data_IF_383878539564
#
_entry.id   IF_383878539564
#
_cell.length_a   1.000
_cell.length_b   1.000
_cell.length_c   1.000
_cell.angle_alpha   90.00
_cell.angle_beta   90.00
_cell.angle_gamma   90.00
#
_symmetry.space_group_name_H-M   'P 1'
#
loop_
_entity.id
_entity.type
_entity.pdbx_description
1 polymer ?
#
# COMPACT_ATOMS: atom_id res chain seq x y z
N UNK A 1 -5.35 -5.68 -38.11
CA UNK A 1 -4.33 -4.24 -37.25
C UNK A 1 -3.26 -4.40 -36.94
N UNK A 2 -2.54 -3.47 -37.45
CA UNK A 2 -0.98 -3.56 -37.53
C UNK A 2 -0.45 -3.51 -35.77
N UNK A 3 0.37 -4.23 -35.52
CA UNK A 3 0.76 -4.41 -33.95
C UNK A 3 1.34 -2.99 -33.37
N UNK A 4 0.88 -2.67 -32.56
CA UNK A 4 1.78 -1.27 -32.05
C UNK A 4 3.10 -1.57 -32.02
N UNK A 5 3.85 0.04 -32.40
CA UNK A 5 5.76 -0.08 -32.52
C UNK A 5 6.16 -0.17 -30.96
N UNK A 6 5.61 -1.11 -29.59
CA UNK A 6 6.12 -0.79 -28.54
C UNK A 6 5.27 -2.45 -27.74
N UNK A 7 5.56 -3.19 -28.61
CA UNK A 7 4.68 -4.67 -28.22
C UNK A 7 5.56 -5.16 -27.20
N UNK A 8 6.79 -5.29 -26.88
CA UNK A 8 7.22 -5.43 -25.76
C UNK A 8 7.46 -4.97 -24.63
N UNK A 9 6.75 -3.70 -23.65
CA UNK A 9 7.29 -3.38 -23.28
C UNK A 9 4.96 -3.42 -22.49
N UNK A 10 4.46 -3.70 -23.14
CA UNK A 10 3.09 -4.20 -23.16
C UNK A 10 3.15 -6.02 -22.43
N UNK A 11 4.10 -6.18 -23.46
CA UNK A 11 4.15 -8.00 -22.89
C UNK A 11 4.83 -8.13 -21.22
N UNK A 12 5.77 -7.37 -21.61
CA UNK A 12 6.61 -6.98 -19.72
C UNK A 12 5.46 -6.68 -18.47
N UNK A 13 4.95 -5.74 -19.18
CA UNK A 13 3.66 -5.60 -18.08
C UNK A 13 2.40 -6.48 -17.87
N UNK A 14 2.12 -7.21 -19.10
CA UNK A 14 1.28 -8.07 -18.91
C UNK A 14 1.80 -9.64 -17.82
N UNK A 15 3.26 -10.33 -18.29
CA UNK A 15 3.64 -11.09 -17.68
C UNK A 15 3.92 -10.72 -16.45
N UNK A 16 4.22 -9.35 -15.89
CA UNK A 16 4.10 -9.55 -14.54
C UNK A 16 2.96 -9.66 -13.85
N UNK A 17 1.91 -8.81 -14.65
CA UNK A 17 0.58 -8.57 -13.82
C UNK A 17 0.38 -10.66 -13.40
N UNK A 18 0.35 -11.53 -14.77
CA UNK A 18 0.04 -12.86 -14.81
C UNK A 18 0.75 -13.44 -13.56
N UNK A 19 2.35 -13.51 -13.35
CA UNK A 19 2.61 -13.66 -12.16
C UNK A 19 2.44 -12.76 -10.69
N UNK A 20 2.16 -11.85 -11.17
CA UNK A 20 0.79 -11.25 -9.70
C UNK A 20 -0.21 -11.73 -9.26
N UNK A 21 -0.95 -11.81 -10.33
CA UNK A 21 -2.18 -12.64 -10.18
C UNK A 21 -2.28 -14.31 -9.70
N UNK A 22 -0.73 -15.29 -10.11
CA UNK A 22 -0.71 -16.09 -9.82
C UNK A 22 -0.17 -16.61 -8.85
N UNK A 23 0.67 -15.61 -7.73
CA UNK A 23 1.42 -15.41 -6.52
C UNK A 23 1.08 -14.05 -5.87
N UNK A 24 -0.65 -14.10 -5.34
CA UNK A 24 -0.47 -12.88 -4.83
C UNK A 24 0.11 -12.72 -3.29
N UNK A 25 0.29 -11.36 -3.31
CA UNK A 25 1.07 -11.03 -1.62
C UNK A 25 -0.30 -10.24 -1.41
N UNK A 26 -0.12 -11.01 -0.21
CA UNK A 26 -1.04 -10.07 0.92
C UNK A 26 -1.56 -10.33 2.42
N UNK A 27 -1.45 -9.68 3.51
CA UNK A 27 -1.87 -10.24 4.54
C UNK A 27 -2.59 -11.51 4.84
N UNK A 28 -2.15 -12.02 5.90
CA UNK A 28 -2.90 -13.43 6.65
C UNK A 28 -3.85 -12.93 7.29
N UNK A 29 -5.05 -12.36 6.94
CA UNK A 29 -6.04 -12.06 8.45
C UNK A 29 -6.71 -13.25 8.78
N UNK A 30 -6.54 -14.48 8.49
CA UNK A 30 -6.91 -15.64 9.08
C UNK A 30 -5.93 -16.20 9.95
N UNK A 31 -4.90 -15.76 10.14
CA UNK A 31 -3.47 -15.98 11.26
C UNK A 31 -3.71 -14.90 12.31
N UNK A 32 -4.89 -14.14 12.09
CA UNK A 32 -5.44 -12.75 12.98
C UNK A 32 -6.40 -13.75 13.88
N UNK A 33 -6.11 -13.96 14.99
CA UNK A 33 -7.30 -14.43 16.01
C UNK A 33 -8.86 -13.92 16.02
N UNK A 34 -8.92 -12.56 16.35
CA UNK A 34 -9.79 -12.08 16.18
C UNK A 34 -11.04 -11.98 14.82
N UNK A 35 -10.37 -12.43 13.65
CA UNK A 35 -10.97 -12.40 12.42
C UNK A 35 -11.60 -13.41 11.85
N UNK A 36 -11.00 -14.36 12.39
CA UNK A 36 -11.12 -16.12 12.15
C UNK A 36 -12.71 -16.38 11.90
N UNK A 37 -13.25 -15.87 12.51
CA UNK A 37 -14.66 -15.75 12.54
C UNK A 37 -15.64 -15.31 11.32
N UNK A 38 -14.43 -14.49 10.72
CA UNK A 38 -14.57 -13.74 9.55
C UNK A 38 -14.73 -14.59 8.61
N UNK A 39 -14.57 -15.51 8.46
CA UNK A 39 -14.31 -16.60 7.26
C UNK A 39 -15.12 -17.85 7.06
N UNK A 40 -15.75 -18.05 6.53
CA UNK A 40 -15.97 -18.85 6.10
C UNK A 40 -15.50 -20.81 5.76
N UNK A 41 -16.13 -21.56 5.27
CA UNK A 41 -15.25 -23.06 5.52
C UNK A 41 -14.79 -23.11 3.96
N UNK A 42 -14.40 -22.05 2.99
CA UNK A 42 -13.99 -22.13 2.18
C UNK A 42 -12.62 -20.63 1.86
N UNK A 43 -12.56 -20.73 3.36
CA UNK A 43 -11.86 -19.37 3.80
C UNK A 43 -11.88 -17.83 2.87
N UNK A 44 -13.26 -17.45 2.70
CA UNK A 44 -13.54 -16.43 2.22
C UNK A 44 -14.33 -15.27 2.90
N UNK A 45 -14.09 -14.43 3.02
CA UNK A 45 -14.50 -13.01 3.82
C UNK A 45 -16.35 -13.08 3.95
N UNK A 46 -16.95 -13.40 4.56
CA UNK A 46 -18.15 -13.58 4.77
C UNK A 46 -18.81 -12.31 6.04
N UNK A 47 -20.17 -11.95 6.12
CA UNK A 47 -20.70 -11.45 7.18
C UNK A 47 -20.42 -9.63 7.13
N UNK A 48 -19.30 -9.30 6.91
CA UNK A 48 -18.64 -8.06 6.25
C UNK A 48 -19.19 -6.84 7.63
N UNK A 49 -20.76 -6.98 6.99
CA UNK A 49 -21.66 -5.37 7.77
C UNK A 49 -22.17 -6.27 9.11
N UNK A 50 -21.89 -7.19 9.32
CA UNK A 50 -22.19 -7.76 11.59
C UNK A 50 -21.33 -6.96 12.04
N UNK A 51 -22.45 -6.19 13.00
CA UNK A 51 -21.51 -6.06 14.34
C UNK A 51 -20.78 -6.65 14.88
N UNK A 52 -19.55 -6.26 15.55
CA UNK A 52 -18.42 -7.01 16.14
C UNK A 52 -17.64 -6.08 17.25
N UNK A 53 -18.80 -5.68 18.27
CA UNK A 53 -18.60 -4.93 19.39
C UNK A 53 -18.93 -3.72 19.17
N UNK A 54 -18.38 -2.46 19.12
CA UNK A 54 -18.87 -1.04 18.61
C UNK A 54 -18.17 -0.79 16.95
N UNK A 55 -17.93 -1.61 16.71
CA UNK A 55 -17.32 -1.80 14.89
C UNK A 55 -18.22 -2.57 13.93
N UNK A 56 -18.27 -2.46 12.58
CA UNK A 56 -18.38 -3.59 11.99
C UNK A 56 -17.56 -4.35 11.90
N UNK A 57 -17.30 -5.63 11.25
CA UNK A 57 -16.29 -6.84 10.73
C UNK A 57 -15.28 -5.61 9.55
N UNK A 58 -16.20 -5.22 9.04
CA UNK A 58 -15.60 -4.51 7.66
C UNK A 58 -14.68 -3.77 8.00
N UNK A 59 -14.99 -2.95 9.09
CA UNK A 59 -14.30 -1.75 9.92
C UNK A 59 -12.94 -2.47 10.40
N UNK A 60 -13.16 -2.73 11.10
CA UNK A 60 -11.92 -3.68 11.93
C UNK A 60 -10.79 -3.82 11.00
N UNK A 61 -11.34 -5.07 9.86
CA UNK A 61 -10.31 -5.54 8.96
C UNK A 61 -9.73 -4.12 8.26
N UNK A 62 -10.47 -3.01 7.66
CA UNK A 62 -10.04 -1.81 7.11
C UNK A 62 -8.93 -1.23 8.53
N UNK A 63 -9.25 -1.75 9.67
CA UNK A 63 -8.62 -0.32 10.33
C UNK A 63 -7.03 -1.10 10.80
N UNK A 64 -7.41 -2.66 10.42
CA UNK A 64 -6.00 -3.36 10.42
C UNK A 64 -5.35 -3.32 9.27
N UNK A 65 -5.38 -3.40 8.34
CA UNK A 65 -5.15 -3.26 6.77
C UNK A 65 -4.65 -1.60 6.83
N UNK A 66 -4.78 -0.79 6.95
CA UNK A 66 -4.15 0.58 7.46
C UNK A 66 -2.90 0.69 8.01
N UNK A 67 -2.68 -0.12 9.11
CA UNK A 67 -2.18 -0.27 10.53
C UNK A 67 -0.96 -1.25 9.84
N UNK A 68 -1.37 -1.89 9.36
CA UNK A 68 -0.40 -3.25 8.45
C UNK A 68 0.22 -2.19 6.67
N UNK A 69 -0.65 -1.31 6.35
CA UNK A 69 -0.08 -0.62 5.32
C UNK A 69 1.28 0.32 6.09
N UNK A 70 0.94 0.63 6.85
CA UNK A 70 2.01 2.06 7.84
C UNK A 70 3.70 0.61 8.21
N UNK A 71 2.78 -0.24 8.66
CA UNK A 71 4.18 -0.94 8.88
C UNK A 71 4.80 -1.60 7.55
N UNK A 72 4.39 -2.38 6.85
CA UNK A 72 5.15 -3.19 5.61
C UNK A 72 5.50 -1.73 4.85
N UNK A 73 6.39 -1.26 5.18
CA UNK A 73 7.43 0.11 4.92
C UNK A 73 8.91 -0.71 5.06
N UNK A 74 8.64 -1.75 5.86
CA UNK A 74 9.93 -2.50 6.38
C UNK A 74 10.79 -3.09 5.56
N UNK A 75 12.11 -3.56 5.76
CA UNK A 75 12.94 -4.48 5.03
C UNK A 75 12.55 -5.92 4.99
N UNK A 76 11.63 -6.37 5.75
CA UNK A 76 11.72 -7.80 5.89
C UNK A 76 9.64 -7.66 5.57
N UNK A 77 8.94 -7.54 4.46
CA UNK A 77 7.41 -7.60 4.63
C UNK A 77 6.58 -8.84 5.37
N UNK A 78 7.33 -10.59 5.27
CA UNK A 78 6.77 -11.32 5.57
C UNK A 78 6.73 -11.02 7.63
N UNK A 79 8.27 -10.74 7.55
CA UNK A 79 8.48 -10.66 9.12
C UNK A 79 7.27 -9.38 9.89
N UNK A 80 7.39 -8.03 9.25
CA UNK A 80 6.69 -7.29 9.51
C UNK A 80 5.10 -7.54 9.62
N UNK A 81 4.23 -8.33 9.15
CA UNK A 81 2.82 -8.99 8.83
C UNK A 81 3.14 -10.11 10.34
N UNK A 82 3.94 -10.95 10.34
CA UNK A 82 4.57 -11.76 11.85
C UNK A 82 4.12 -11.14 12.48
N UNK A 83 5.23 -9.63 12.89
CA UNK A 83 4.95 -8.74 14.05
C UNK A 83 3.81 -7.94 14.23
N UNK A 84 3.00 -7.65 13.30
CA UNK A 84 1.26 -7.42 13.47
C UNK A 84 0.60 -8.49 13.97
N UNK A 85 0.59 -9.67 13.14
CA UNK A 85 -0.45 -10.17 14.10
C UNK A 85 0.01 -11.20 15.11
N UNK A 86 0.83 -11.22 15.39
CA UNK A 86 1.32 -11.48 16.93
C UNK A 86 0.87 -10.39 18.11
N UNK A 87 1.69 -9.42 17.73
CA UNK A 87 1.03 -8.26 18.55
C UNK A 87 -0.44 -8.01 18.87
N UNK A 88 -1.17 -8.21 17.60
CA UNK A 88 -2.47 -8.13 17.87
C UNK A 88 -3.20 -9.10 18.08
N UNK A 89 -2.49 -10.76 18.37
CA UNK A 89 -3.15 -11.80 19.15
C UNK A 89 -3.48 -11.27 20.42
N UNK A 90 -1.99 -11.08 20.65
CA UNK A 90 -1.69 -10.72 22.29
C UNK A 90 -1.85 -9.77 22.99
N UNK A 91 -1.91 -8.64 22.62
CA UNK A 91 -2.98 -7.58 22.96
C UNK A 91 -4.45 -7.77 23.06
N UNK A 92 -5.24 -8.38 22.65
CA UNK A 92 -6.38 -9.34 22.45
C UNK A 92 -6.82 -9.62 23.54
N UNK A 93 -6.03 -11.36 23.87
CA UNK A 93 -6.01 -11.99 24.91
C UNK A 93 -5.42 -11.06 26.68
N UNK A 94 -4.84 -9.98 26.49
CA UNK A 94 -4.83 -9.72 27.33
C UNK A 94 -5.91 -8.19 27.53
N UNK A 95 -7.14 -8.10 26.71
CA UNK A 95 -8.15 -7.72 26.48
C UNK A 95 -8.19 -5.60 26.13
N UNK A 96 -6.64 -5.65 25.73
CA UNK A 96 -6.58 -4.16 24.88
C UNK A 96 -6.80 -4.44 23.51
N UNK A 97 -8.29 -4.02 23.33
CA UNK A 97 -8.97 -4.49 21.89
C UNK A 97 -8.59 -2.79 20.94
N UNK A 98 -7.88 -2.87 21.01
CA UNK A 98 -7.15 -1.31 19.96
C UNK A 98 -7.74 -0.99 18.64
N UNK A 99 -8.04 -2.26 18.27
CA UNK A 99 -9.25 -2.17 16.73
C UNK A 99 -10.68 -1.36 16.86
N UNK A 100 -10.92 -2.21 17.79
CA UNK A 100 -12.72 -1.66 18.60
C UNK A 100 -12.10 -0.57 18.85
N UNK A 101 -11.43 -0.60 19.89
CA UNK A 101 -11.02 1.09 20.83
C UNK A 101 -10.06 1.78 20.94
N UNK A 102 -9.10 2.31 19.70
CA UNK A 102 -7.78 2.92 20.00
C UNK A 102 -7.40 3.61 20.57
N UNK A 103 -8.45 4.48 21.22
CA UNK A 103 -7.64 4.98 22.79
C UNK A 103 -7.29 3.42 23.66
N UNK A 104 -7.15 2.19 23.61
CA UNK A 104 -6.89 1.59 24.97
C UNK A 104 -5.45 1.06 24.12
N UNK A 105 -4.92 1.39 23.00
CA UNK A 105 -3.66 1.31 22.68
C UNK A 105 -2.75 2.49 23.53
N UNK A 106 -3.25 3.38 23.70
CA UNK A 106 -2.43 4.73 24.16
C UNK A 106 -2.62 4.56 26.04
N UNK A 107 -3.60 4.10 25.88
CA UNK A 107 -4.14 3.98 27.94
C UNK A 107 -3.26 2.90 27.78
N UNK A 108 -3.22 1.63 27.50
CA UNK A 108 -2.34 0.90 27.94
C UNK A 108 -0.59 0.87 27.15
N UNK A 109 -0.14 1.72 26.81
CA UNK A 109 0.65 2.25 25.93
C UNK A 109 2.97 1.13 26.59
N UNK A 110 2.27 0.89 28.02
CA UNK A 110 3.75 0.12 28.29
C UNK A 110 3.48 -1.06 27.83
N UNK A 111 2.21 -2.04 27.99
CA UNK A 111 1.75 -3.28 27.91
C UNK A 111 1.93 -3.49 25.88
N UNK A 112 1.48 -2.63 25.23
CA UNK A 112 1.48 -2.53 23.62
C UNK A 112 3.49 -2.82 23.30
N UNK A 113 4.02 -1.33 24.08
CA UNK A 113 5.44 -1.54 24.26
C UNK A 113 6.20 -2.76 24.49
N UNK A 114 5.71 -3.67 25.23
CA UNK A 114 6.80 -4.63 26.26
C UNK A 114 5.84 -5.78 24.76
N UNK A 115 4.83 -5.45 24.18
CA UNK A 115 3.93 -6.64 23.20
C UNK A 115 5.05 -6.76 22.07
N UNK A 116 5.20 -5.45 21.61
CA UNK A 116 6.04 -4.92 20.70
C UNK A 116 7.34 -5.77 20.39
N UNK A 117 7.72 -5.30 21.25
CA UNK A 117 9.51 -6.01 22.00
C UNK A 117 9.65 -7.50 21.53
N UNK A 118 8.57 -7.76 22.49
CA UNK A 118 8.60 -9.46 22.74
C UNK A 118 8.05 -10.00 21.29
N UNK A 119 7.47 -9.42 20.84
CA UNK A 119 7.37 -9.96 19.10
C UNK A 119 7.94 -9.70 17.95
N UNK A 120 8.55 -8.50 18.18
CA UNK A 120 10.11 -8.38 17.60
C UNK A 120 11.12 -9.51 17.48
N UNK A 121 11.69 -9.57 18.87
CA UNK A 121 12.53 -10.54 19.03
C UNK A 121 11.91 -12.33 18.69
N UNK A 122 10.77 -12.55 18.79
CA UNK A 122 10.42 -13.84 18.78
C UNK A 122 10.33 -14.00 16.79
N UNK A 123 10.24 -12.96 16.19
CA UNK A 123 10.16 -13.16 15.11
C UNK A 123 11.64 -13.12 14.45
N UNK A 124 12.58 -12.31 14.99
CA UNK A 124 14.02 -12.32 14.62
C UNK A 124 14.78 -13.48 14.76
N UNK A 125 13.83 -14.31 15.99
CA UNK A 125 14.96 -15.95 16.07
C UNK A 125 14.33 -17.06 14.62
N UNK A 126 13.32 -16.62 13.99
CA UNK A 126 12.86 -17.17 13.15
C UNK A 126 13.33 -16.64 11.33
N UNK A 127 12.89 -14.95 10.90
CA UNK A 127 13.28 -14.70 9.90
C UNK A 127 14.76 -14.03 10.18
N UNK A 128 15.69 -13.78 10.66
CA UNK A 128 16.76 -13.08 10.57
C UNK A 128 18.05 -13.69 9.70
N UNK A 129 18.30 -15.11 9.82
CA UNK A 129 18.65 -15.62 8.92
C UNK A 129 18.45 -15.87 7.70
N UNK A 130 17.10 -15.91 7.30
CA UNK A 130 16.82 -16.25 6.34
C UNK A 130 16.74 -14.81 5.20
N UNK A 131 16.21 -13.65 6.18
CA UNK A 131 16.57 -12.36 5.94
C UNK A 131 17.72 -12.11 5.79
N UNK A 132 19.22 -12.49 6.13
CA UNK A 132 20.33 -12.31 6.39
C UNK A 132 20.95 -12.92 4.94
N UNK A 133 20.31 -13.88 4.45
CA UNK A 133 20.63 -14.88 3.39
C UNK A 133 19.99 -14.21 1.97
N UNK A 134 18.75 -13.85 2.10
CA UNK A 134 18.14 -13.14 0.63
C UNK A 134 18.79 -11.65 0.60
N UNK A 135 19.63 -10.70 1.23
CA UNK A 135 19.64 -9.71 1.45
C UNK A 135 21.13 -10.02 1.38
N UNK A 136 21.96 -10.56 1.40
CA UNK A 136 23.73 -10.81 1.45
C UNK A 136 24.17 -9.95 2.81
N UNK A 137 23.55 -10.11 4.40
CA UNK A 137 24.04 -9.27 5.33
C UNK A 137 24.00 -10.08 6.34
N UNK A 138 23.64 -9.42 7.40
CA UNK A 138 24.30 -10.94 8.51
C UNK A 138 22.65 -10.22 9.75
N UNK A 139 22.70 -11.59 10.34
CA UNK A 139 21.45 -12.15 11.14
C UNK A 139 21.37 -10.68 12.27
N UNK A 140 22.31 -10.44 12.80
CA UNK A 140 22.55 -9.54 13.39
C UNK A 140 22.04 -8.14 13.19
N UNK A 141 21.95 -7.91 11.94
CA UNK A 141 21.41 -6.73 11.69
C UNK A 141 20.18 -6.63 10.92
N UNK A 142 19.31 -7.99 11.49
CA UNK A 142 17.90 -7.72 11.07
C UNK A 142 17.34 -6.97 12.41
N UNK A 143 16.09 -6.31 11.66
CA UNK A 143 15.77 -4.97 12.48
C UNK A 143 13.97 -5.11 10.96
N UNK A 144 12.77 -5.33 12.22
CA UNK A 144 11.56 -5.01 12.12
C UNK A 144 11.57 -3.40 11.93
N UNK A 145 11.53 -2.70 12.88
CA UNK A 145 11.54 -1.13 13.00
C UNK A 145 12.43 -0.38 11.91
N UNK A 146 11.42 0.59 11.32
CA UNK A 146 11.81 1.23 10.34
C UNK A 146 12.65 2.66 10.60
N UNK A 147 13.36 2.34 9.81
CA UNK A 147 14.63 3.69 9.70
C UNK A 147 15.87 3.93 11.07
N UNK A 148 16.22 2.39 10.91
CA UNK A 148 16.88 1.57 11.62
C UNK A 148 16.59 1.88 12.99
N UNK A 149 15.50 2.31 13.80
CA UNK A 149 15.41 2.64 15.10
C UNK A 149 15.56 1.61 15.84
N UNK A 150 16.15 1.77 16.90
CA UNK A 150 16.16 0.63 17.79
C UNK A 150 15.19 0.87 19.42
N UNK A 151 14.70 1.96 19.40
CA UNK A 151 13.70 2.51 19.95
C UNK A 151 11.98 2.24 20.03
N UNK A 152 12.06 1.07 20.33
CA UNK A 152 10.39 0.74 20.56
C UNK A 152 9.35 1.63 20.47
N UNK A 153 9.49 2.59 21.54
CA UNK A 153 8.59 3.76 22.19
C UNK A 153 8.33 4.79 21.38
N UNK A 154 9.65 5.35 20.24
CA UNK A 154 9.53 5.72 19.00
C UNK A 154 8.26 5.50 17.98
N UNK A 155 8.67 4.12 17.53
CA UNK A 155 8.11 2.90 16.70
C UNK A 155 6.50 2.98 16.71
N UNK A 156 6.41 2.40 18.08
CA UNK A 156 5.45 2.24 18.42
C UNK A 156 4.34 3.37 18.40
N UNK A 157 4.62 5.07 18.97
CA UNK A 157 4.07 6.29 18.78
C UNK A 157 3.87 6.67 17.42
N UNK A 158 4.81 6.62 16.65
CA UNK A 158 4.69 7.01 15.33
C UNK A 158 3.85 6.06 14.57
N UNK A 159 4.29 4.81 14.02
CA UNK A 159 3.54 4.16 13.12
C UNK A 159 2.55 3.23 13.81
N UNK A 160 2.34 3.06 14.75
CA UNK A 160 0.70 2.12 15.14
C UNK A 160 0.26 3.19 16.30
N UNK A 161 0.75 4.37 16.83
CA UNK A 161 -0.22 5.26 17.39
C UNK A 161 -0.69 6.08 16.32
N UNK A 162 0.33 6.92 15.39
CA UNK A 162 -0.65 7.97 14.34
C UNK A 162 -1.59 7.12 13.87
N UNK A 163 -1.39 5.75 13.19
CA UNK A 163 -2.31 5.06 12.45
C UNK A 163 -3.69 4.48 13.33
N UNK A 164 -3.57 4.57 14.44
CA UNK A 164 -4.45 4.25 15.11
C UNK A 164 -5.37 5.64 15.93
N UNK A 165 -4.73 6.74 15.99
CA UNK A 165 -5.46 8.07 15.87
C UNK A 165 -6.64 8.80 14.64
N UNK A 166 -6.22 7.78 13.81
CA UNK A 166 -7.00 8.09 12.50
C UNK A 166 -8.40 7.99 12.58
N UNK A 167 -8.89 6.78 13.12
CA UNK A 167 -9.95 5.63 13.35
C UNK A 167 -10.37 6.54 14.46
N UNK A 168 -9.67 6.87 15.42
CA UNK A 168 -9.95 7.42 17.08
C UNK A 168 -10.79 8.92 16.45
N UNK A 169 -9.99 9.71 16.04
CA UNK A 169 -10.50 11.36 15.82
C UNK A 169 -11.65 11.06 14.54
N UNK A 170 -11.84 10.35 14.11
CA UNK A 170 -13.04 10.00 12.72
C UNK A 170 -14.07 9.84 13.86
N UNK A 171 -14.19 9.03 14.92
CA UNK A 171 -15.11 8.76 15.82
C UNK A 171 -15.06 9.41 16.45
N UNK A 172 -14.29 10.50 17.17
CA UNK A 172 -14.70 11.55 17.99
C UNK A 172 -15.31 12.59 17.67
N UNK A 173 -14.93 13.03 15.97
CA UNK A 173 -15.61 14.47 15.50
C UNK A 173 -16.59 13.95 15.10
N UNK A 174 -17.41 12.68 15.08
CA UNK A 174 -18.76 12.27 14.33
C UNK A 174 -19.51 13.16 15.38
N UNK A 175 -20.87 13.69 14.59
CA UNK A 175 -21.66 13.99 15.55
C UNK A 175 -22.68 13.42 16.70
N UNK A 176 -22.72 13.71 17.43
CA UNK A 176 -23.45 13.12 18.30
C UNK A 176 -25.30 12.06 18.01
N UNK A 177 -24.92 10.96 18.21
CA UNK A 177 -25.68 10.22 17.95
C UNK A 177 -25.48 9.69 16.28
N UNK A 178 -24.57 9.85 15.84
CA UNK A 178 -24.46 9.25 14.49
C UNK A 178 -23.46 7.98 14.76
N UNK A 179 -24.14 6.59 13.91
CA UNK A 179 -22.86 5.51 13.76
C UNK A 179 -21.54 5.72 14.05
N UNK A 180 -20.71 5.27 14.36
CA UNK A 180 -19.12 5.19 14.48
C UNK A 180 -18.68 4.15 14.02
N UNK A 181 -19.95 2.84 13.78
CA UNK A 181 -18.89 1.96 13.47
C UNK A 181 -18.47 1.46 12.26
N UNK A 182 -18.67 2.61 11.36
CA UNK A 182 -18.35 2.29 10.02
C UNK A 182 -17.25 3.55 9.43
N UNK A 183 -16.95 4.31 11.14
CA UNK A 183 -16.10 5.43 10.98
C UNK A 183 -14.76 6.09 9.67
N UNK A 184 -13.91 5.00 9.74
CA UNK A 184 -12.85 4.61 8.62
C UNK A 184 -13.35 4.28 7.27
N UNK A 185 -14.65 3.51 7.39
CA UNK A 185 -14.45 2.98 6.01
C UNK A 185 -15.52 3.99 5.54
N UNK A 186 -16.36 5.07 6.32
CA UNK A 186 -17.22 6.57 5.60
C UNK A 186 -15.93 7.42 4.92
N UNK A 187 -15.09 7.78 5.88
CA UNK A 187 -14.84 8.42 5.68
C UNK A 187 -13.46 8.61 4.62
N UNK A 188 -12.74 7.24 3.87
CA UNK A 188 -12.32 6.86 2.98
C UNK A 188 -12.94 6.70 2.07
N UNK A 189 -14.16 6.31 1.85
CA UNK A 189 -15.20 6.06 0.74
C UNK A 189 -15.75 7.06 0.77
N UNK A 190 -15.59 8.60 0.70
CA UNK A 190 -15.78 9.64 0.66
C UNK A 190 -15.26 10.28 -0.84
N UNK A 191 -14.09 9.94 -0.46
CA UNK A 191 -13.38 10.46 -1.72
C UNK A 191 -13.59 10.05 -3.04
N UNK A 192 -13.22 10.57 -3.98
CA UNK A 192 -13.93 10.88 -5.34
C UNK A 192 -13.54 9.27 -5.87
N UNK A 193 -12.32 8.85 -5.72
CA UNK A 193 -11.56 7.32 -6.38
C UNK A 193 -10.77 6.88 -4.87
N UNK A 194 -10.29 5.80 -5.36
CA UNK A 194 -9.49 5.05 -4.45
C UNK A 194 -7.84 5.67 -4.54
N UNK A 195 -7.56 6.59 -5.61
CA UNK A 195 -6.32 7.25 -5.81
C UNK A 195 -6.22 8.20 -5.11
N UNK A 196 -7.73 9.16 -5.19
CA UNK A 196 -7.99 10.30 -3.99
C UNK A 196 -8.08 10.12 -2.32
N UNK A 197 -7.93 8.72 -2.64
CA UNK A 197 -8.59 8.10 -1.46
C UNK A 197 -7.09 7.94 -0.72
N UNK A 198 -5.94 7.41 -1.13
CA UNK A 198 -4.78 7.24 -1.04
C UNK A 198 -3.87 8.46 -0.89
N UNK A 199 -3.84 9.22 -1.31
CA UNK A 199 -3.67 10.71 -1.63
C UNK A 199 -3.99 11.31 0.07
N UNK A 200 -5.54 11.43 0.32
CA UNK A 200 -5.56 11.85 1.29
C UNK A 200 -5.27 11.37 2.93
N UNK A 201 -5.12 9.87 2.76
CA UNK A 201 -4.73 8.96 3.73
C UNK A 201 -3.33 9.37 4.48
N UNK A 202 -2.48 10.21 3.63
CA UNK A 202 -0.96 10.50 3.75
C UNK A 202 -1.28 11.84 4.13
N UNK A 203 -1.87 13.09 3.06
CA UNK A 203 -1.86 14.62 2.88
C UNK A 203 -2.90 15.11 3.58
N UNK A 204 -4.01 14.44 4.41
CA UNK A 204 -5.48 15.26 4.47
C UNK A 204 -4.67 15.94 6.05
N UNK A 205 -5.18 17.46 5.72
CA UNK A 205 -4.40 18.20 7.30
C UNK A 205 -4.86 18.01 8.43
N UNK A 206 -6.02 16.93 8.64
CA UNK A 206 -6.49 16.83 10.09
C UNK A 206 -6.33 15.09 10.60
N UNK A 207 -6.66 14.11 9.47
CA UNK A 207 -6.64 12.90 9.34
C UNK A 207 -5.26 12.35 8.42
N UNK A 208 -4.75 12.98 7.79
CA UNK A 208 -3.40 12.61 7.07
C UNK A 208 -2.64 12.27 7.94
N UNK A 209 -1.86 10.97 7.59
CA UNK A 209 -0.52 10.35 8.38
C UNK A 209 0.64 10.60 8.18
N UNK A 210 1.18 11.62 7.32
CA UNK A 210 1.74 11.98 6.68
C UNK A 210 3.30 11.38 6.79
N UNK A 211 4.45 11.79 7.15
CA UNK A 211 5.37 10.93 7.21
C UNK A 211 5.46 9.27 7.89
N UNK A 212 4.59 9.30 8.21
CA UNK A 212 3.96 7.92 9.15
C UNK A 212 3.63 6.75 7.87
N UNK A 213 3.08 7.24 6.88
CA UNK A 213 2.96 6.52 5.49
C UNK A 213 3.63 6.93 4.05
N UNK A 214 4.00 6.16 3.54
CA UNK A 214 4.78 6.67 2.23
C UNK A 214 3.20 6.45 1.05
N UNK A 215 3.93 7.31 -0.39
CA UNK A 215 2.71 6.74 -1.24
C UNK A 215 2.45 5.14 -1.39
N UNK A 216 3.66 4.74 -1.65
CA UNK A 216 3.53 3.38 -2.27
C UNK A 216 2.75 2.61 -0.95
N UNK A 217 2.41 2.73 0.39
CA UNK A 217 1.95 2.52 1.24
C UNK A 217 0.37 2.83 1.21
N UNK A 218 0.27 4.05 0.65
CA UNK A 218 -1.23 4.34 0.72
C UNK A 218 -1.78 3.27 -0.74
N UNK A 219 -0.82 3.59 -1.46
CA UNK A 219 -1.59 2.74 -2.59
C UNK A 219 -1.94 1.60 -2.30
N UNK A 220 -0.99 0.72 -1.75
CA UNK A 220 -0.85 -0.51 -0.61
C UNK A 220 -2.07 -0.68 -0.23
N UNK A 221 -2.70 0.14 0.47
CA UNK A 221 -3.89 -0.03 1.22
C UNK A 221 -5.02 0.21 0.87
N UNK A 222 -5.12 0.98 -1.10
CA UNK A 222 -6.05 0.99 -1.44
C UNK A 222 -6.30 -0.47 -2.13
N UNK A 223 -4.81 -0.79 -3.00
CA UNK A 223 -5.15 -1.98 -3.22
C UNK A 223 -5.71 -3.38 -2.62
N UNK A 224 -5.35 -3.29 -1.20
CA UNK A 224 -5.99 -3.87 0.02
C UNK A 224 -7.51 -3.86 0.36
N UNK A 225 -7.92 -2.80 -0.30
CA UNK A 225 -9.50 -2.36 0.14
C UNK A 225 -10.14 -2.58 -0.89
N UNK A 226 -10.03 -2.35 -2.09
CA UNK A 226 -10.49 -2.42 -3.69
C UNK A 226 -10.45 -3.34 -4.19
N UNK A 227 -9.16 -4.08 -4.10
CA UNK A 227 -8.82 -5.49 -4.85
C UNK A 227 -8.59 -6.58 -4.11
N UNK A 228 -7.50 -6.63 -3.14
CA UNK A 228 -6.82 -8.21 -2.07
C UNK A 228 -8.30 -8.67 -1.26
N UNK A 229 -9.25 -7.89 -0.61
CA UNK A 229 -10.49 -8.24 0.08
C UNK A 229 -11.52 -7.65 -0.10
N UNK A 230 -11.51 -6.62 -1.13
CA UNK A 230 -13.18 -6.03 -1.26
C UNK A 230 -13.82 -5.58 -0.35
N UNK A 231 -13.26 -4.92 0.71
CA UNK A 231 -13.61 -4.45 1.34
C UNK A 231 -14.70 -2.77 1.46
N UNK A 232 -13.93 -2.25 -0.10
CA UNK A 232 -15.21 -1.24 -0.50
C UNK A 232 -16.87 -1.47 0.00
N UNK A 233 -17.77 -0.48 -0.03
CA UNK A 233 -18.80 -0.81 -0.07
C UNK A 233 -19.52 -0.29 -1.71
N UNK A 234 -18.33 0.87 -2.12
CA UNK A 234 -18.57 1.16 -3.58
C UNK A 234 -18.32 0.77 -4.52
N UNK A 235 -19.34 0.58 -5.73
CA UNK A 235 -19.65 -0.39 -6.87
C UNK A 235 -19.18 0.61 -8.30
N UNK A 236 -18.64 1.80 -8.24
CA UNK A 236 -18.49 2.44 -8.87
C UNK A 236 -17.17 2.23 -9.58
N UNK A 237 -16.77 2.69 -11.15
CA UNK A 237 -15.71 2.41 -11.64
C UNK A 237 -14.41 3.50 -10.78
N UNK A 238 -14.45 4.07 -10.24
CA UNK A 238 -13.54 5.07 -9.81
C UNK A 238 -13.36 4.49 -8.29
N UNK A 239 -13.84 3.30 -7.71
CA UNK A 239 -13.32 2.30 -7.04
C UNK A 239 -13.33 1.02 -6.92
N UNK A 240 -13.28 0.54 -8.70
CA UNK A 240 -12.88 -0.69 -9.30
C UNK A 240 -11.47 -0.65 -9.03
N UNK A 241 -11.13 -1.65 -10.49
CA UNK A 241 -9.34 -2.29 -10.01
C UNK A 241 -8.55 -1.58 -10.76
N UNK A 242 -8.53 -0.70 -11.13
CA UNK A 242 -7.99 0.43 -12.04
C UNK A 242 -8.04 1.89 -11.69
N UNK A 243 -8.54 1.80 -9.74
CA UNK A 243 -9.13 3.38 -9.19
C UNK A 243 -7.84 3.72 -8.60
N UNK A 244 -6.75 3.17 -8.69
CA UNK A 244 -5.72 3.28 -7.77
C UNK A 244 -4.43 2.95 -8.63
N UNK A 245 -2.84 4.07 -8.31
CA UNK A 245 -1.68 3.67 -9.21
C UNK A 245 -1.26 2.52 -8.54
N UNK A 246 0.01 1.65 -9.46
CA UNK A 246 0.27 0.39 -9.01
C UNK A 246 1.19 1.08 -8.50
N UNK A 247 1.02 0.59 -6.83
CA UNK A 247 2.08 0.31 -5.58
C UNK A 247 3.43 0.27 -5.85
N UNK A 248 4.44 1.17 -6.76
CA UNK A 248 5.55 0.91 -7.43
C UNK A 248 6.48 1.59 -5.79
N UNK A 249 7.39 0.42 -5.46
CA UNK A 249 8.73 1.18 -4.57
C UNK A 249 9.72 1.09 -5.57
N UNK A 250 11.42 1.53 -4.74
CA UNK A 250 12.16 1.58 -6.30
C UNK A 250 13.13 0.29 -6.08
N UNK A 251 12.83 -0.80 -5.52
CA UNK A 251 13.58 -2.20 -6.30
C UNK A 251 12.36 -2.51 -7.19
N UNK A 252 11.56 -2.33 -7.12
CA UNK A 252 10.39 -2.77 -8.51
C UNK A 252 10.79 -1.62 -9.54
N UNK A 253 10.52 -0.22 -9.35
CA UNK A 253 11.25 0.53 -10.18
C UNK A 253 12.60 0.06 -10.31
N UNK A 254 13.69 0.09 -10.40
CA UNK A 254 15.81 -0.39 -10.60
C UNK A 254 15.21 -1.88 -11.19
N UNK A 255 14.39 -2.69 -10.97
CA UNK A 255 14.00 -3.88 -11.91
C UNK A 255 13.32 -3.55 -13.20
N UNK A 256 12.54 -2.35 -13.31
CA UNK A 256 12.10 -2.05 -14.41
C UNK A 256 12.69 -1.15 -14.89
N UNK A 257 13.91 -0.61 -14.46
CA UNK A 257 14.90 0.23 -15.36
C UNK A 257 15.95 -0.26 -15.87
N UNK A 258 16.21 -1.76 -15.55
CA UNK A 258 17.34 -2.75 -15.70
C UNK A 258 16.74 -3.93 -17.26
N UNK A 259 15.90 -3.94 -16.99
CA UNK A 259 15.05 -4.30 -18.23
C UNK A 259 14.90 -3.46 -19.70
N UNK A 260 15.06 -2.47 -19.88
CA UNK A 260 14.87 -1.13 -20.29
C UNK A 260 13.48 -0.78 -20.51
N UNK A 261 12.29 -1.24 -19.35
CA UNK A 261 11.26 -0.74 -20.00
C UNK A 261 10.95 1.13 -19.18
N UNK A 262 11.68 1.63 -18.19
CA UNK A 262 11.62 3.05 -18.29
C UNK A 262 12.42 3.67 -19.35
N UNK A 263 13.61 2.94 -20.33
CA UNK A 263 14.26 3.66 -21.19
C UNK A 263 13.25 3.54 -22.67
N UNK A 264 12.37 2.96 -22.51
CA UNK A 264 11.23 3.08 -23.69
C UNK A 264 10.48 4.44 -23.29
N UNK A 265 10.39 4.56 -22.25
CA UNK A 265 9.55 5.87 -22.39
C UNK A 265 9.84 7.54 -22.16
N UNK A 266 11.65 7.72 -21.66
CA UNK A 266 12.22 8.75 -21.25
C UNK A 266 13.58 8.13 -21.72
N UNK A 267 14.30 9.04 -21.87
CA UNK A 267 16.45 9.05 -22.08
C UNK A 267 16.71 9.21 -20.93
N UNK A 268 18.01 8.01 -20.64
CA UNK A 268 18.81 8.43 -19.67
C UNK A 268 18.97 9.76 -19.23
N UNK A 269 19.26 11.15 -20.09
CA UNK A 269 19.41 12.20 -19.75
C UNK A 269 18.41 13.16 -19.01
N UNK A 270 17.08 12.76 -20.07
CA UNK A 270 15.94 13.02 -19.20
C UNK A 270 15.81 12.33 -17.70
N UNK A 271 16.00 11.59 -17.51
CA UNK A 271 16.13 10.73 -15.80
C UNK A 271 17.38 11.42 -15.22
N UNK A 272 18.38 11.75 -15.78
CA UNK A 272 19.57 12.64 -14.96
C UNK A 272 19.06 13.76 -14.62
N UNK A 273 18.33 14.48 -15.55
CA UNK A 273 17.90 15.86 -15.66
C UNK A 273 16.78 15.60 -14.31
N UNK A 274 16.11 14.70 -14.34
CA UNK A 274 14.71 14.85 -12.97
C UNK A 274 15.43 14.20 -11.52
N UNK A 275 16.77 13.70 -11.71
CA UNK A 275 17.37 13.52 -10.45
C UNK A 275 17.00 11.55 -10.17
N UNK A 276 16.31 11.27 -11.09
CA UNK A 276 15.94 9.47 -11.15
C UNK A 276 17.24 8.68 -10.92
N UNK A 277 18.30 9.24 -12.47
CA UNK A 277 19.58 8.70 -12.13
C UNK A 277 20.66 10.16 -11.72
N UNK A 278 21.18 9.28 -10.03
CA UNK A 278 22.19 10.02 -9.61
C UNK A 278 23.60 9.24 -9.81
N UNK A 279 24.46 9.90 -10.78
CA UNK A 279 25.69 9.78 -11.05
C UNK A 279 26.62 9.68 -9.91
N UNK A 280 27.26 8.44 -9.45
CA UNK A 280 28.53 8.90 -8.27
C UNK A 280 27.68 9.12 -6.99
N UNK A 281 26.48 8.86 -6.81
CA UNK A 281 25.77 8.32 -5.43
C UNK A 281 25.35 7.73 -4.76
N UNK A 282 25.45 6.38 -5.93
CA UNK A 282 25.50 5.01 -5.04
C UNK A 282 26.72 4.31 -4.24
N UNK A 283 27.04 3.08 -3.96
CA UNK A 283 27.54 2.77 -3.32
C UNK A 283 28.73 2.42 -3.76
N UNK A 284 29.94 2.78 -3.43
CA UNK A 284 31.14 2.48 -3.91
C UNK A 284 31.20 3.30 -5.24
N UNK A 285 30.70 4.52 -5.83
CA UNK A 285 30.77 5.46 -6.11
C UNK A 285 29.86 4.96 -7.93
N UNK A 286 28.98 3.87 -7.88
CA UNK A 286 28.08 3.83 -8.55
C UNK A 286 26.93 4.54 -8.86
N UNK A 287 25.85 4.59 -10.32
CA UNK A 287 24.72 5.58 -10.00
C UNK A 287 23.77 4.41 -9.32
N UNK A 288 23.21 6.05 -8.34
CA UNK A 288 22.13 5.40 -7.69
C UNK A 288 20.99 5.68 -8.40
N UNK A 289 20.11 4.86 -8.12
CA UNK A 289 18.48 5.11 -9.53
C UNK A 289 17.53 5.11 -8.17
N UNK A 290 16.97 6.76 -8.33
CA UNK A 290 15.98 7.51 -7.15
C UNK A 290 14.98 7.15 -7.69
N UNK A 291 14.05 5.89 -8.36
CA UNK A 291 13.09 6.09 -9.28
C UNK A 291 11.53 6.73 -8.57
N UNK A 292 11.50 6.84 -7.18
CA UNK A 292 10.42 7.86 -6.84
C UNK A 292 9.91 9.22 -7.44
N UNK A 293 11.13 9.72 -7.74
CA UNK A 293 11.59 11.11 -8.60
C UNK A 293 11.04 11.09 -9.88
N UNK A 294 10.39 9.87 -10.58
CA UNK A 294 9.62 9.60 -11.50
C UNK A 294 8.09 10.16 -11.64
N UNK A 295 7.61 10.24 -10.30
CA UNK A 295 6.60 11.13 -10.23
C UNK A 295 6.26 11.80 -10.68
N UNK A 296 4.94 11.93 -11.40
CA UNK A 296 4.64 13.70 -11.98
C UNK A 296 5.87 13.67 -13.10
N UNK A 297 6.56 12.79 -13.94
CA UNK A 297 6.87 13.04 -14.77
C UNK A 297 6.22 12.45 -16.31
N UNK A 298 6.89 12.90 -17.13
CA UNK A 298 5.93 12.77 -18.27
C UNK A 298 6.51 12.12 -19.50
N UNK A 299 6.36 11.63 -20.51
CA UNK A 299 6.90 10.68 -21.78
C UNK A 299 6.06 11.62 -22.76
N UNK A 300 7.14 11.83 -23.78
CA UNK A 300 6.70 12.63 -25.00
C UNK A 300 6.11 10.81 -26.10
N UNK A 301 6.92 10.07 -26.27
CA UNK A 301 6.66 9.03 -26.58
C UNK A 301 5.31 8.61 -26.31
N UNK A 302 4.98 8.01 -24.90
CA UNK A 302 3.66 7.70 -24.81
C UNK A 302 2.50 8.57 -24.87
N UNK A 303 2.80 9.69 -25.14
CA UNK A 303 1.83 10.69 -25.22
C UNK A 303 1.34 11.34 -26.75
N UNK A 304 2.82 10.59 -28.05
CA UNK A 304 2.48 10.27 -29.19
C UNK A 304 1.49 9.14 -29.52
N UNK A 305 1.61 8.27 -28.77
CA UNK A 305 1.09 6.49 -28.54
C UNK A 305 -0.85 6.88 -29.05
N UNK A 306 -1.45 6.72 -29.92
CA UNK A 306 -2.71 7.26 -29.76
C UNK A 306 -3.70 6.21 -28.84
N UNK A 307 -2.91 5.05 -28.81
CA UNK A 307 -3.75 3.75 -28.07
C UNK A 307 -3.75 4.06 -26.62
N UNK A 308 -2.18 4.12 -26.11
CA UNK A 308 -1.78 4.65 -24.98
C UNK A 308 -2.59 5.92 -24.30
N UNK A 309 -2.63 6.72 -25.26
CA UNK A 309 -2.92 8.23 -24.55
C UNK A 309 -4.52 7.83 -24.23
N UNK A 310 -5.50 7.62 -25.21
CA UNK A 310 -6.81 7.52 -24.74
C UNK A 310 -7.05 5.92 -23.87
N UNK A 311 -6.55 5.56 -23.63
CA UNK A 311 -6.29 4.61 -22.40
C UNK A 311 -5.96 5.04 -20.94
N UNK A 312 -4.99 6.24 -20.65
CA UNK A 312 -4.35 6.91 -20.21
C UNK A 312 -5.34 8.18 -19.47
N UNK A 313 -5.84 9.01 -20.57
CA UNK A 313 -7.05 9.99 -20.33
C UNK A 313 -8.61 8.94 -19.65
N UNK A 314 -8.51 7.72 -20.47
CA UNK A 314 -9.83 6.99 -19.72
C UNK A 314 -9.21 6.82 -18.15
N UNK A 315 -8.61 6.39 -17.71
CA UNK A 315 -7.52 5.72 -16.51
C UNK A 315 -8.13 7.08 -15.86
N UNK A 316 -7.88 7.82 -16.35
CA UNK A 316 -7.25 9.64 -15.48
C UNK A 316 -8.70 10.11 -15.13
N UNK A 317 -9.66 10.26 -15.54
CA UNK A 317 -10.83 10.49 -15.92
C UNK A 317 -11.73 10.04 -15.07
N UNK A 318 -11.51 8.29 -15.93
CA UNK A 318 -13.54 7.94 -15.01
C UNK A 318 -12.44 6.81 -13.96
N UNK A 319 -11.30 6.20 -13.71
CA UNK A 319 -10.96 5.37 -12.95
C UNK A 319 -10.58 6.12 -11.78
N UNK A 320 -9.30 6.73 -11.60
CA UNK A 320 -8.54 7.66 -11.05
C UNK A 320 -8.93 8.89 -10.75
N UNK A 321 -9.82 9.28 -10.93
CA UNK A 321 -10.75 10.84 -11.01
C UNK A 321 -9.89 12.11 -10.99
N UNK A 322 -8.26 11.75 -11.21
CA UNK A 322 -7.70 12.75 -11.09
C UNK A 322 -7.51 14.01 -11.91
N UNK A 323 -8.25 14.27 -13.31
CA UNK A 323 -8.32 14.68 -14.13
C UNK A 323 -9.85 15.06 -14.68
N UNK A 324 -10.70 16.10 -14.82
CA UNK A 324 -12.09 16.29 -15.15
C UNK A 324 -11.75 16.29 -16.45
N UNK A 325 -10.57 16.62 -17.31
CA UNK A 325 -10.53 16.74 -18.72
C UNK A 325 -9.63 15.81 -19.13
N UNK A 326 -9.43 15.41 -20.47
CA UNK A 326 -8.37 14.51 -21.06
C UNK A 326 -6.94 15.45 -20.86
N UNK A 327 -5.92 14.66 -20.53
CA UNK A 327 -4.60 14.89 -19.91
C UNK A 327 -3.96 15.16 -21.40
N UNK A 328 -3.46 16.04 -21.59
CA UNK A 328 -2.28 16.39 -22.78
C UNK A 328 -1.25 15.47 -22.87
N UNK A 329 -0.59 15.20 -21.76
CA UNK A 329 0.40 14.57 -21.29
C UNK A 329 0.52 13.38 -20.62
N UNK A 330 1.14 12.26 -20.85
CA UNK A 330 1.08 10.69 -20.16
C UNK A 330 2.18 10.53 -18.95
N UNK A 331 1.79 10.44 -17.54
CA UNK A 331 2.77 10.14 -16.27
C UNK A 331 3.47 8.56 -16.98
N UNK A 332 4.61 8.85 -16.68
CA UNK A 332 5.08 7.22 -16.48
C UNK A 332 5.09 6.35 -15.69
N UNK A 333 4.83 7.03 -14.60
CA UNK A 333 4.29 6.23 -13.32
C UNK A 333 2.90 5.41 -13.56
N UNK A 334 2.29 6.40 -14.48
CA UNK A 334 0.85 5.62 -14.77
C UNK A 334 0.74 4.84 -15.87
N UNK A 335 1.65 4.73 -16.30
CA UNK A 335 1.97 4.08 -17.94
C UNK A 335 1.66 2.48 -17.72
N UNK A 336 2.19 1.40 -16.99
CA UNK A 336 1.71 0.41 -16.38
C UNK A 336 0.38 0.15 -16.56
N UNK A 337 -0.18 1.29 -15.46
CA UNK A 337 -1.86 0.94 -15.70
C UNK A 337 -2.66 1.20 -16.62
N UNK A 338 -2.06 2.34 -17.04
CA UNK A 338 -2.55 2.52 -18.71
C UNK A 338 -2.57 1.17 -19.71
N UNK A 339 -1.70 0.52 -19.88
CA UNK A 339 -1.26 -0.63 -20.23
C UNK A 339 -2.27 -1.65 -20.14
N UNK A 340 -2.52 -2.18 -18.64
CA UNK A 340 -3.63 -3.16 -18.45
C UNK A 340 -4.84 -2.78 -18.36
N UNK A 341 -4.80 -1.16 -18.77
CA UNK A 341 -6.52 -1.22 -18.79
C UNK A 341 -6.69 -1.46 -20.15
N UNK A 342 -6.11 -0.85 -21.19
CA UNK A 342 -6.42 -0.69 -22.79
C UNK A 342 -6.37 -2.83 -23.17
N UNK A 343 -5.35 -3.64 -22.02
CA UNK A 343 -5.74 -5.08 -22.96
C UNK A 343 -6.46 -5.68 -21.89
N UNK A 344 -7.00 -4.94 -20.65
CA UNK A 344 -8.28 -5.94 -20.22
C UNK A 344 -8.52 -6.91 -19.84
N UNK A 345 -7.26 -7.50 -19.62
CA UNK A 345 -7.54 -8.82 -18.90
C UNK A 345 -6.84 -8.96 -17.36
N UNK A 346 -5.52 -8.03 -17.03
CA UNK A 346 -5.33 -7.54 -15.97
C UNK A 346 -5.44 -6.72 -15.32
N UNK A 347 -5.25 -6.47 -14.00
CA UNK A 347 -5.16 -4.73 -13.34
C UNK A 347 -3.70 -4.60 -12.59
N UNK A 348 -4.04 -3.06 -11.82
CA UNK A 348 -2.77 -2.83 -11.14
C UNK A 348 -2.96 -3.29 -9.79
N UNK A 349 -3.84 -4.44 -9.44
CA UNK A 349 -4.18 -4.76 -8.21
C UNK A 349 -3.28 -6.05 -8.96
N UNK A 350 -3.00 -6.77 -9.23
CA UNK A 350 -1.83 -7.94 -9.52
C UNK A 350 -0.72 -7.22 -10.09
#
# INVERSE_FOLDING_TARGET
MNPPKNEWAWELVTAIAEVGHSFPSRPDLQGVEIFQHYFDGAGQLTDLDKRDGSCSRRELLARYLLLNAVLDQGPDTPGVRMLLAQVTNELYRQEVRFLHRPEEFFKELGIAVDQITSAHEAVAKVRASLWAEANQSRASRYNLFLDNTRQVLGYAMFRWGTSLAVPLLLTKDAPAGEDTSTALLDYIQSWPSAECMSQQIKDHPRYGLGKAIGDKAAHLFAKWIVHSYRLSTRTDVSWGLYSFEVPFDSNAGRVLWRTGFLLEWATEDEYRSWDVVQPGQGKGGLHYLRITNIRGKHSVKATADPNLATAYADLCMKHLRTHARPPKTVEIQRIPAAILLADGKHTPGE
#
